data_IF_952774229602
#
_entry.id   IF_952774229602
#
_cell.length_a   1.000
_cell.length_b   1.000
_cell.length_c   1.000
_cell.angle_alpha   90.00
_cell.angle_beta   90.00
_cell.angle_gamma   90.00
#
_symmetry.space_group_name_H-M   'P 1'
#
loop_
_entity.id
_entity.type
_entity.pdbx_description
1 polymer ?
#
# COMPACT_ATOMS: atom_id res chain seq x y z
N UNK A 1 -5.08 45.89 61.94
CA UNK A 1 -5.10 46.48 61.10
C UNK A 1 -3.80 46.93 59.94
N UNK A 2 -3.55 45.38 59.42
CA UNK A 2 -2.88 45.41 58.05
C UNK A 2 -3.40 45.45 57.00
N UNK A 3 -2.42 45.91 56.12
CA UNK A 3 -2.98 46.28 54.78
C UNK A 3 -2.27 45.28 54.02
N UNK A 4 -3.05 44.54 53.35
CA UNK A 4 -2.64 43.44 52.13
C UNK A 4 -2.10 43.83 51.22
N UNK A 5 -0.64 44.07 50.28
CA UNK A 5 0.33 44.29 49.26
C UNK A 5 -0.08 43.09 48.49
N UNK A 6 -0.80 43.12 47.43
CA UNK A 6 -0.67 42.00 46.49
C UNK A 6 0.22 42.18 45.14
N UNK A 7 1.58 42.10 45.17
CA UNK A 7 2.21 41.74 43.95
C UNK A 7 2.16 40.97 42.75
N UNK A 8 1.60 41.87 41.50
CA UNK A 8 1.32 40.96 40.09
C UNK A 8 3.16 40.83 39.64
N UNK A 9 3.17 39.98 39.24
CA UNK A 9 4.57 39.44 38.69
C UNK A 9 4.31 38.83 36.96
N UNK A 10 4.64 39.76 36.69
CA UNK A 10 4.26 39.80 34.78
C UNK A 10 5.52 38.38 34.44
N UNK A 11 4.70 37.32 33.68
CA UNK A 11 5.72 36.34 33.07
C UNK A 11 5.40 37.08 31.35
N UNK A 12 6.59 37.13 31.37
CA UNK A 12 7.19 37.96 29.75
C UNK A 12 7.56 36.39 28.92
N UNK A 13 6.52 35.78 28.15
CA UNK A 13 6.67 34.54 27.64
C UNK A 13 7.88 35.20 26.76
N UNK A 14 8.39 34.65 26.18
CA UNK A 14 9.63 34.55 25.34
C UNK A 14 9.27 33.16 24.60
N UNK A 15 8.62 33.83 23.72
CA UNK A 15 8.40 32.98 22.32
C UNK A 15 9.43 33.04 21.11
N UNK A 16 10.32 31.60 21.60
CA UNK A 16 11.44 30.82 20.98
C UNK A 16 11.04 30.49 19.88
N UNK A 17 10.82 30.73 18.58
CA UNK A 17 11.04 30.22 17.31
C UNK A 17 11.65 29.36 16.97
N UNK A 18 11.87 28.08 17.44
CA UNK A 18 12.43 27.10 16.84
C UNK A 18 12.24 26.98 15.51
N UNK A 19 13.15 27.24 14.27
CA UNK A 19 13.06 26.81 13.05
C UNK A 19 13.16 25.03 13.05
N UNK A 20 12.16 24.38 12.23
CA UNK A 20 12.52 22.84 12.30
C UNK A 20 14.09 22.73 11.37
N UNK A 21 14.46 22.50 11.76
CA UNK A 21 15.29 22.24 11.26
C UNK A 21 15.31 20.86 10.67
N UNK A 22 15.43 20.57 9.27
CA UNK A 22 15.60 19.48 8.72
C UNK A 22 15.31 18.30 8.61
N UNK A 23 13.87 17.81 8.83
CA UNK A 23 13.36 16.31 8.70
C UNK A 23 14.05 15.79 7.96
N UNK A 24 15.12 15.13 8.79
CA UNK A 24 15.94 14.11 7.65
C UNK A 24 14.84 12.65 7.02
N UNK A 25 15.36 12.67 5.68
CA UNK A 25 14.28 11.94 4.90
C UNK A 25 14.79 10.23 5.04
N UNK A 26 14.22 9.36 6.15
CA UNK A 26 14.55 8.23 5.88
C UNK A 26 13.63 7.27 6.21
N UNK A 27 11.98 7.34 6.08
CA UNK A 27 11.12 6.42 6.55
C UNK A 27 10.45 5.85 5.28
N UNK A 28 11.06 5.78 4.13
CA UNK A 28 10.86 4.87 3.15
C UNK A 28 10.51 3.18 2.50
N UNK A 29 11.54 2.82 4.24
CA UNK A 29 12.07 1.35 4.00
C UNK A 29 10.60 0.24 4.62
N UNK A 30 9.69 1.04 5.40
CA UNK A 30 8.62 -0.12 6.32
C UNK A 30 7.54 0.53 6.29
N UNK A 31 6.61 0.16 4.72
CA UNK A 31 4.86 0.60 4.80
C UNK A 31 4.50 -0.72 5.88
N UNK A 32 4.02 -0.97 6.88
CA UNK A 32 2.77 -2.18 7.12
C UNK A 32 1.35 -1.80 6.87
N UNK A 33 0.83 -2.48 6.06
CA UNK A 33 -0.69 -2.37 6.19
C UNK A 33 -1.42 -2.89 6.53
N UNK A 34 -2.44 -1.40 7.51
CA UNK A 34 -3.15 -1.97 8.53
C UNK A 34 -5.00 -2.09 7.64
N UNK A 35 -5.25 -3.07 8.04
CA UNK A 35 -6.37 -3.32 7.15
C UNK A 35 -7.61 -3.43 8.78
N UNK A 36 -8.17 -2.43 8.56
CA UNK A 36 -9.52 -2.23 9.75
C UNK A 36 -10.40 -2.57 9.10
N UNK A 37 -11.19 -3.88 9.45
CA UNK A 37 -12.56 -4.50 8.81
C UNK A 37 -13.51 -4.05 8.60
N UNK A 38 -13.51 -2.25 8.26
CA UNK A 38 -14.93 -2.12 8.82
C UNK A 38 -15.42 -1.91 7.25
N UNK A 39 -16.90 -2.85 6.87
CA UNK A 39 -17.24 -3.26 6.03
C UNK A 39 -16.82 -3.41 5.11
N UNK A 40 -16.37 -4.60 4.73
CA UNK A 40 -16.08 -5.47 3.60
C UNK A 40 -17.22 -6.50 3.28
N UNK A 41 -18.07 -5.62 1.89
CA UNK A 41 -19.24 -7.19 2.05
C UNK A 41 -19.18 -8.33 1.56
N UNK A 42 -19.58 -9.20 2.60
CA UNK A 42 -19.41 -11.00 2.43
C UNK A 42 -19.87 -11.14 0.82
N UNK A 43 -19.03 -11.19 -0.04
CA UNK A 43 -19.56 -11.96 -1.16
C UNK A 43 -18.53 -13.22 -2.38
N UNK A 44 -18.74 -14.05 -2.20
CA UNK A 44 -17.30 -15.02 -2.58
C UNK A 44 -17.85 -14.54 -4.36
N UNK A 45 -17.44 -13.99 -4.92
CA UNK A 45 -17.48 -14.18 -6.55
C UNK A 45 -16.20 -14.51 -6.95
N UNK A 46 -16.34 -15.79 -7.31
CA UNK A 46 -15.15 -16.06 -8.16
C UNK A 46 -15.07 -15.27 -9.44
N UNK A 47 -13.64 -14.86 -9.51
CA UNK A 47 -13.33 -14.24 -10.53
C UNK A 47 -12.42 -15.60 -10.85
N UNK A 48 -12.97 -15.60 -12.60
CA UNK A 48 -12.39 -16.54 -13.33
C UNK A 48 -11.10 -16.16 -13.85
N UNK A 49 -10.12 -17.11 -13.27
CA UNK A 49 -8.77 -17.17 -13.56
C UNK A 49 -8.11 -17.19 -14.86
N UNK A 50 -8.01 -15.91 -15.74
CA UNK A 50 -7.03 -15.81 -16.28
C UNK A 50 -6.32 -16.81 -15.78
N UNK A 51 -5.33 -18.05 -16.58
CA UNK A 51 -3.86 -18.99 -15.74
C UNK A 51 -3.61 -18.18 -14.83
N UNK A 52 -3.33 -18.69 -13.99
CA UNK A 52 -1.97 -18.47 -13.12
C UNK A 52 -0.60 -17.99 -12.86
N UNK A 53 0.05 -17.96 -14.24
CA UNK A 53 0.84 -18.09 -14.50
C UNK A 53 0.90 -16.64 -15.36
N UNK A 54 -0.23 -16.09 -15.76
CA UNK A 54 0.11 -14.58 -16.18
C UNK A 54 0.06 -13.61 -15.11
N UNK A 55 -0.45 -13.80 -13.84
CA UNK A 55 -0.26 -13.30 -12.63
C UNK A 55 1.58 -12.80 -12.10
N UNK A 56 2.02 -14.10 -12.28
CA UNK A 56 3.29 -14.37 -11.78
C UNK A 56 4.48 -14.43 -12.62
N UNK A 57 4.24 -14.18 -14.13
CA UNK A 57 5.55 -13.81 -15.54
C UNK A 57 5.43 -12.35 -15.35
N UNK A 58 6.92 -12.25 -14.99
CA UNK A 58 7.44 -10.42 -15.42
C UNK A 58 7.85 -10.40 -16.45
N UNK A 59 7.48 -8.95 -17.20
CA UNK A 59 7.75 -8.72 -18.86
C UNK A 59 9.28 -8.97 -18.98
N UNK A 60 9.90 -10.23 -19.87
CA UNK A 60 10.87 -10.03 -20.23
C UNK A 60 11.51 -8.82 -21.11
N UNK A 61 12.73 -7.92 -20.95
CA UNK A 61 13.12 -6.90 -21.68
C UNK A 61 13.05 -7.35 -23.29
N UNK A 62 12.09 -7.01 -23.86
CA UNK A 62 11.99 -7.26 -25.22
C UNK A 62 11.02 -6.10 -25.54
N UNK A 63 11.03 -5.25 -26.32
CA UNK A 63 10.52 -3.62 -26.51
C UNK A 63 9.13 -3.81 -27.40
N UNK A 64 8.84 -4.60 -27.88
CA UNK A 64 7.97 -5.32 -28.64
C UNK A 64 6.61 -6.01 -27.54
N UNK A 65 7.05 -6.78 -26.33
CA UNK A 65 5.82 -6.93 -25.52
C UNK A 65 5.64 -6.04 -24.78
N UNK A 66 6.18 -4.94 -24.02
CA UNK A 66 5.80 -4.29 -23.39
C UNK A 66 4.09 -3.94 -23.68
N UNK A 67 4.35 -3.58 -24.89
CA UNK A 67 3.08 -2.68 -25.10
C UNK A 67 1.73 -3.24 -24.78
N UNK A 68 1.61 -4.17 -25.30
CA UNK A 68 0.68 -5.32 -25.28
C UNK A 68 0.44 -5.75 -23.93
N UNK A 69 1.59 -6.01 -23.00
CA UNK A 69 1.27 -6.12 -21.27
C UNK A 69 0.81 -4.85 -20.89
N UNK A 70 1.23 -3.85 -21.18
CA UNK A 70 0.66 -2.34 -20.54
C UNK A 70 -0.55 -2.40 -20.52
N UNK A 71 -1.10 -2.35 -22.15
CA UNK A 71 -2.56 -2.52 -22.50
C UNK A 71 -3.70 -3.13 -21.42
N UNK A 72 -3.03 -4.47 -21.78
CA UNK A 72 -3.87 -5.88 -20.76
C UNK A 72 -4.32 -5.10 -19.03
N UNK A 73 -3.06 -4.76 -18.33
CA UNK A 73 -2.85 -4.65 -17.65
C UNK A 73 -3.75 -2.90 -17.00
N UNK A 74 -3.76 -2.34 -17.94
CA UNK A 74 -4.27 -1.27 -18.32
C UNK A 74 -6.41 -1.94 -17.69
N UNK A 75 -6.82 -2.26 -18.95
CA UNK A 75 -8.20 -3.04 -18.86
C UNK A 75 -8.60 -3.99 -17.73
N UNK A 76 -7.56 -4.45 -17.13
CA UNK A 76 -7.87 -5.34 -16.34
C UNK A 76 -8.10 -4.24 -14.85
N UNK A 77 -7.24 -3.14 -14.83
CA UNK A 77 -7.56 -2.23 -13.68
C UNK A 77 -8.98 -1.43 -14.00
N UNK A 78 -9.32 -1.20 -14.90
CA UNK A 78 -10.21 -0.20 -15.22
C UNK A 78 -11.83 -1.98 -14.99
N UNK A 79 -11.88 -2.95 -15.64
CA UNK A 79 -12.30 -3.97 -15.42
C UNK A 79 -12.59 -3.84 -13.75
N UNK A 80 -11.84 -4.31 -12.98
CA UNK A 80 -11.82 -4.44 -11.40
C UNK A 80 -12.19 -2.88 -10.64
N UNK A 81 -11.70 -1.99 -10.86
CA UNK A 81 -11.92 -1.01 -10.44
C UNK A 81 -13.85 -0.80 -10.79
N UNK A 82 -14.17 -0.95 -11.82
CA UNK A 82 -16.10 -1.25 -12.53
C UNK A 82 -16.60 -2.45 -11.30
N UNK A 83 -15.84 -3.28 -11.22
CA UNK A 83 -16.23 -4.50 -10.66
C UNK A 83 -16.50 -4.00 -8.83
N UNK A 84 -15.54 -3.31 -8.33
CA UNK A 84 -15.57 -2.83 -7.11
C UNK A 84 -16.75 -1.86 -7.06
N UNK A 85 -16.91 -0.90 -7.59
CA UNK A 85 -17.76 -0.01 -7.30
C UNK A 85 -18.76 -0.36 -7.80
N UNK A 86 -19.63 -1.04 -8.75
CA UNK A 86 -20.73 -2.08 -8.72
C UNK A 86 -21.29 -2.63 -7.50
N UNK A 87 -19.98 -3.16 -7.01
CA UNK A 87 -20.08 -3.96 -5.15
C UNK A 87 -20.64 -3.25 -4.39
N UNK A 88 -20.27 -1.84 -4.52
CA UNK A 88 -20.25 -0.97 -3.46
C UNK A 88 -21.46 0.55 -3.80
N UNK A 89 -22.42 0.36 -3.50
CA UNK A 89 -23.39 1.19 -3.14
C UNK A 89 -23.02 2.54 -4.67
N UNK A 90 -23.79 2.61 -5.56
CA UNK A 90 -23.55 3.80 -6.12
C UNK A 90 -23.60 4.95 -5.92
N UNK A 91 -25.10 5.13 -5.12
CA UNK A 91 -25.65 6.29 -3.96
C UNK A 91 -24.23 6.82 -3.18
N UNK A 92 -23.40 5.39 -2.92
CA UNK A 92 -22.21 6.59 -1.78
C UNK A 92 -21.56 7.14 -2.08
N UNK A 93 -21.53 8.35 -1.56
CA UNK A 93 -20.67 9.87 -1.63
C UNK A 93 -19.37 9.28 -1.21
N UNK A 94 -18.42 9.78 -1.29
CA UNK A 94 -17.11 9.61 -0.94
C UNK A 94 -16.61 11.10 -0.68
N UNK A 95 -15.78 11.79 0.35
CA UNK A 95 -15.50 13.08 0.19
C UNK A 95 -14.34 13.19 0.26
N UNK A 96 -13.04 13.11 -0.79
CA UNK A 96 -11.65 13.11 -0.74
C UNK A 96 -11.90 15.02 -0.59
N UNK A 97 -10.95 15.50 0.42
CA UNK A 97 -10.96 17.00 0.60
C UNK A 97 -12.62 17.71 0.58
N UNK A 98 -13.06 17.18 1.09
CA UNK A 98 -14.29 17.85 1.68
C UNK A 98 -15.62 17.91 0.13
N UNK A 99 -15.42 16.91 -0.80
CA UNK A 99 -16.04 17.41 -2.08
C UNK A 99 -16.90 15.91 -2.08
N UNK A 100 -17.65 15.97 -2.12
CA UNK A 100 -18.84 14.74 -2.46
C UNK A 100 -19.22 14.10 -3.79
N UNK A 101 -18.17 13.21 -3.95
CA UNK A 101 -18.21 12.42 -4.78
C UNK A 101 -18.70 11.21 -5.25
N UNK A 102 -19.91 10.84 -6.04
CA UNK A 102 -20.76 9.80 -5.97
C UNK A 102 -19.86 8.42 -6.46
N UNK A 103 -19.78 7.50 -6.50
CA UNK A 103 -19.38 6.19 -6.35
C UNK A 103 -19.57 5.87 -8.24
N UNK A 104 -20.83 6.49 -8.05
CA UNK A 104 -21.50 6.63 -9.13
C UNK A 104 -20.87 7.06 -10.56
N UNK A 105 -19.90 8.33 -10.20
CA UNK A 105 -19.36 9.20 -10.94
C UNK A 105 -17.52 8.71 -10.96
N UNK A 106 -17.18 7.54 -10.44
CA UNK A 106 -16.03 7.29 -10.48
C UNK A 106 -16.05 6.10 -11.35
N UNK A 107 -17.66 5.87 -11.51
CA UNK A 107 -17.60 4.56 -12.27
C UNK A 107 -17.93 5.23 -14.07
N UNK A 108 -18.35 6.41 -14.14
CA UNK A 108 -18.57 6.49 -15.42
C UNK A 108 -17.17 7.26 -15.57
N UNK A 109 -16.46 7.60 -14.72
CA UNK A 109 -15.03 8.33 -15.59
C UNK A 109 -14.12 6.92 -15.42
N UNK A 110 -14.18 5.95 -14.96
CA UNK A 110 -13.70 4.64 -15.50
C UNK A 110 -14.07 4.26 -16.89
N UNK A 111 -15.67 3.96 -17.25
CA UNK A 111 -16.16 3.95 -18.29
C UNK A 111 -15.53 4.72 -19.39
N UNK A 112 -15.55 6.33 -19.22
CA UNK A 112 -15.07 6.81 -20.40
C UNK A 112 -13.83 6.82 -20.53
N UNK A 113 -12.58 6.62 -19.59
CA UNK A 113 -11.40 6.60 -19.84
C UNK A 113 -10.90 4.88 -20.30
N UNK A 114 -11.61 3.75 -20.37
CA UNK A 114 -11.77 2.52 -20.96
C UNK A 114 -11.80 3.09 -22.94
N UNK A 115 -13.03 3.91 -22.99
CA UNK A 115 -13.14 4.02 -23.99
C UNK A 115 -12.09 5.52 -24.85
N UNK A 116 -11.03 5.70 -23.80
CA UNK A 116 -10.19 6.71 -24.28
C UNK A 116 -9.39 6.57 -25.06
N UNK A 117 -9.37 6.72 -26.75
CA UNK A 117 -7.94 6.43 -27.59
C UNK A 117 -6.66 7.38 -27.43
N UNK A 118 -6.48 8.34 -26.46
CA UNK A 118 -5.55 9.58 -26.44
C UNK A 118 -4.57 9.00 -25.56
N UNK A 119 -3.56 10.19 -25.87
CA UNK A 119 -2.54 9.80 -24.65
C UNK A 119 -2.52 10.03 -22.92
N UNK A 120 -2.16 9.06 -22.00
CA UNK A 120 -2.60 9.64 -20.67
C UNK A 120 -1.92 10.49 -20.32
N UNK A 121 -2.22 11.81 -20.64
CA UNK A 121 -1.33 12.81 -19.81
C UNK A 121 -2.29 14.13 -19.62
N UNK A 122 -2.08 15.05 -18.98
CA UNK A 122 -2.79 16.51 -18.55
C UNK A 122 -3.15 16.64 -19.95
N UNK A 123 -2.27 17.06 -20.67
CA UNK A 123 -3.05 17.77 -22.13
C UNK A 123 -3.87 17.15 -22.74
N UNK A 124 -3.67 15.93 -23.16
CA UNK A 124 -4.48 14.63 -23.87
C UNK A 124 -5.97 15.43 -23.23
N UNK A 125 -6.01 15.17 -21.58
CA UNK A 125 -7.11 14.58 -20.90
C UNK A 125 -8.00 16.13 -20.18
N UNK A 126 -7.46 17.15 -20.53
CA UNK A 126 -8.39 17.85 -19.92
C UNK A 126 -9.31 18.74 -20.71
N UNK A 127 -9.64 18.34 -21.66
CA UNK A 127 -10.58 18.58 -22.54
C UNK A 127 -12.08 18.01 -22.09
N UNK A 128 -12.00 16.53 -21.99
CA UNK A 128 -13.06 15.59 -21.43
C UNK A 128 -13.10 15.36 -19.94
N UNK A 129 -11.73 16.09 -19.24
CA UNK A 129 -11.84 15.24 -17.70
C UNK A 129 -11.57 16.46 -16.79
N UNK A 130 -11.95 16.59 -15.69
CA UNK A 130 -11.31 17.45 -14.60
C UNK A 130 -9.79 16.58 -14.17
N UNK A 131 -8.90 16.88 -14.32
CA UNK A 131 -8.12 17.23 -13.67
C UNK A 131 -7.85 17.79 -12.04
N UNK A 132 -8.51 16.92 -11.18
CA UNK A 132 -8.23 17.27 -9.66
C UNK A 132 -6.51 17.33 -9.13
N UNK A 133 -6.22 18.32 -8.96
CA UNK A 133 -4.86 18.34 -8.35
C UNK A 133 -4.96 17.88 -6.80
N UNK A 134 -4.52 17.09 -5.97
CA UNK A 134 -4.35 15.86 -4.95
C UNK A 134 -3.52 17.17 -4.14
N UNK A 135 -2.80 17.94 -4.36
CA UNK A 135 -1.52 18.65 -3.53
C UNK A 135 -1.65 20.33 -3.33
N UNK A 136 -3.00 20.53 -3.56
CA UNK A 136 -3.69 22.02 -3.64
C UNK A 136 -2.94 22.72 -2.78
N UNK A 137 -2.74 22.30 -1.48
CA UNK A 137 -2.61 23.02 0.41
C UNK A 137 -1.55 23.84 0.00
N UNK A 138 -0.11 23.11 -0.46
CA UNK A 138 1.08 23.55 0.41
C UNK A 138 2.14 23.85 -0.79
N UNK A 139 2.11 23.42 -1.92
CA UNK A 139 3.04 23.09 -3.13
C UNK A 139 3.98 22.09 -3.00
N UNK A 140 4.16 20.87 -2.07
CA UNK A 140 4.82 19.85 -2.03
C UNK A 140 4.09 19.09 -3.04
N UNK A 141 5.30 18.64 -4.05
CA UNK A 141 5.25 17.28 -4.92
C UNK A 141 4.75 16.12 -4.63
N UNK A 142 4.05 15.56 -4.73
CA UNK A 142 3.48 14.53 -4.44
C UNK A 142 4.87 13.33 -4.41
N UNK A 143 4.35 12.20 -3.10
CA UNK A 143 5.47 11.50 -3.12
C UNK A 143 5.34 9.84 -3.26
N UNK A 144 5.80 9.32 -4.19
CA UNK A 144 5.89 8.21 -4.77
C UNK A 144 7.14 6.90 -3.98
N UNK A 145 6.72 5.96 -3.52
CA UNK A 145 7.18 4.87 -3.08
C UNK A 145 6.96 3.75 -3.73
N UNK A 146 7.59 2.42 -3.24
CA UNK A 146 7.22 1.50 -4.28
C UNK A 146 6.87 0.12 -3.19
N UNK A 147 5.34 -0.63 -3.05
CA UNK A 147 5.35 -1.82 -2.41
C UNK A 147 5.59 -3.46 -3.46
N UNK A 148 5.64 -4.41 -2.46
CA UNK A 148 5.40 -5.81 -3.34
C UNK A 148 5.09 -6.71 -2.21
N UNK A 149 4.80 -7.87 -2.90
CA UNK A 149 4.24 -9.23 -2.42
C UNK A 149 5.67 -9.88 -1.83
N UNK A 150 5.97 -10.44 -0.92
CA UNK A 150 7.11 -11.45 -0.34
C UNK A 150 6.70 -12.31 -1.09
N UNK A 151 7.79 -13.63 -1.68
CA UNK A 151 7.22 -15.24 -1.39
C UNK A 151 7.95 -15.82 -0.35
N UNK A 152 7.65 -16.70 0.17
CA UNK A 152 8.41 -17.80 1.34
C UNK A 152 8.07 -19.33 1.04
N UNK A 153 8.91 -19.92 1.47
CA UNK A 153 8.80 -21.44 1.06
C UNK A 153 7.77 -21.45 2.15
N UNK A 154 7.23 -22.42 2.37
CA UNK A 154 6.53 -23.25 3.41
C UNK A 154 5.59 -24.43 3.27
N UNK A 155 5.09 -25.24 4.25
CA UNK A 155 4.29 -26.33 4.18
C UNK A 155 3.19 -25.87 4.38
N UNK A 156 2.06 -27.28 4.44
CA UNK A 156 0.37 -26.87 5.33
C UNK A 156 1.20 -27.90 6.68
N UNK A 157 1.74 -28.66 6.68
CA UNK A 157 1.87 -29.08 8.00
C UNK A 157 3.10 -29.13 8.35
N UNK A 158 3.26 -29.16 9.83
CA UNK A 158 4.23 -28.74 10.93
C UNK A 158 5.60 -29.99 10.40
N UNK A 159 6.87 -29.76 10.35
CA UNK A 159 8.28 -30.80 10.27
C UNK A 159 8.91 -30.07 11.40
N UNK A 160 10.25 -30.79 11.07
CA UNK A 160 11.35 -30.03 11.56
C UNK A 160 12.03 -29.29 11.17
N UNK A 161 12.06 -28.80 9.87
CA UNK A 161 12.14 -27.68 9.09
C UNK A 161 11.31 -26.42 9.12
N UNK A 162 10.46 -26.85 8.49
CA UNK A 162 9.14 -25.85 8.42
C UNK A 162 8.44 -26.18 9.62
N UNK A 163 8.77 -24.80 10.90
CA UNK A 163 8.81 -25.01 12.27
C UNK A 163 8.21 -23.44 12.70
N UNK A 164 8.00 -22.52 12.08
CA UNK A 164 7.32 -21.01 12.20
C UNK A 164 6.39 -21.18 11.81
N UNK A 165 5.01 -21.10 12.63
CA UNK A 165 3.46 -21.19 12.38
C UNK A 165 3.01 -19.82 11.53
N UNK A 166 2.40 -20.09 10.56
CA UNK A 166 1.55 -18.55 10.58
C UNK A 166 -0.25 -19.00 10.80
N UNK A 167 -0.40 -18.11 11.30
CA UNK A 167 -1.71 -18.13 12.38
C UNK A 167 -2.34 -17.18 11.58
N UNK A 168 -4.15 -17.90 11.64
CA UNK A 168 -5.67 -17.11 10.97
C UNK A 168 -5.75 -16.46 12.46
N UNK A 169 -6.52 -15.27 12.17
CA UNK A 169 -6.88 -14.71 13.60
C UNK A 169 -7.83 -15.57 14.26
N UNK A 170 -7.30 -15.00 15.71
CA UNK A 170 -8.60 -15.49 16.90
C UNK A 170 -9.43 -15.32 16.67
N UNK A 171 -10.18 -16.01 17.21
CA UNK A 171 -11.89 -15.69 17.57
C UNK A 171 -11.73 -14.70 19.12
N UNK A 172 -12.26 -13.69 19.07
CA UNK A 172 -12.14 -13.06 20.76
C UNK A 172 -11.20 -12.60 20.98
N UNK A 173 -11.23 -12.24 22.61
CA UNK A 173 -9.92 -11.85 23.24
C UNK A 173 -8.64 -11.86 23.16
N UNK A 174 -7.91 -13.19 22.12
CA UNK A 174 -6.77 -13.38 21.93
C UNK A 174 -6.39 -12.38 20.92
N UNK A 175 -6.78 -12.01 20.22
CA UNK A 175 -5.92 -10.59 19.14
C UNK A 175 -5.37 -9.89 19.69
N UNK A 176 -5.41 -9.27 20.78
CA UNK A 176 -4.50 -8.53 21.77
C UNK A 176 -3.11 -9.13 22.36
N UNK A 177 -2.64 -10.40 22.19
CA UNK A 177 -1.45 -10.53 22.47
C UNK A 177 -0.19 -9.95 21.58
N UNK A 178 0.77 -9.40 22.42
CA UNK A 178 1.86 -9.22 21.81
C UNK A 178 2.61 -9.95 20.90
N UNK A 179 3.47 -9.59 19.91
CA UNK A 179 4.19 -10.60 19.64
C UNK A 179 4.98 -11.64 19.94
N UNK A 180 5.75 -10.97 21.21
CA UNK A 180 6.80 -11.76 22.39
C UNK A 180 5.62 -13.01 22.82
N UNK A 181 4.66 -12.69 23.06
CA UNK A 181 3.86 -13.65 23.85
C UNK A 181 3.12 -14.79 22.91
N UNK A 182 3.13 -14.77 21.49
CA UNK A 182 2.32 -15.46 20.64
C UNK A 182 3.53 -16.27 20.01
N UNK A 183 4.71 -15.26 19.75
CA UNK A 183 6.21 -16.48 19.89
C UNK A 183 6.41 -17.25 20.73
N UNK A 184 6.22 -16.92 22.17
CA UNK A 184 6.19 -17.73 23.29
C UNK A 184 4.92 -19.21 23.37
N UNK A 185 4.43 -19.12 22.28
CA UNK A 185 3.29 -20.49 21.96
C UNK A 185 1.90 -20.19 22.77
N UNK A 186 1.38 -18.58 22.68
CA UNK A 186 0.39 -18.40 23.54
C UNK A 186 -0.91 -19.12 22.17
N UNK A 187 -0.65 -19.21 21.34
CA UNK A 187 -1.36 -19.74 20.14
C UNK A 187 -1.31 -20.89 20.04
N UNK A 188 -0.39 -21.86 20.13
CA UNK A 188 0.08 -23.20 19.94
C UNK A 188 -0.73 -23.92 20.15
N UNK A 189 -1.04 -25.01 19.40
CA UNK A 189 -2.36 -26.45 19.57
C UNK A 189 -3.69 -25.64 19.77
N UNK A 190 -3.97 -24.55 19.26
CA UNK A 190 -5.65 -24.04 18.85
C UNK A 190 -5.94 -24.23 17.99
N UNK A 191 -5.27 -24.99 17.13
CA UNK A 191 -6.12 -25.12 15.75
C UNK A 191 -6.02 -23.62 14.43
N UNK A 192 -5.58 -22.88 14.94
CA UNK A 192 -5.29 -21.74 14.27
C UNK A 192 -3.78 -21.60 13.24
N UNK A 193 -3.35 -22.51 13.15
CA UNK A 193 -2.04 -22.60 12.29
C UNK A 193 -2.71 -22.94 10.82
N UNK A 194 -2.46 -22.59 10.18
CA UNK A 194 -2.67 -22.70 8.49
C UNK A 194 -1.54 -23.03 7.15
N UNK A 195 -0.11 -22.56 8.38
CA UNK A 195 0.87 -23.42 7.39
C UNK A 195 2.11 -22.83 8.28
N UNK A 196 3.26 -23.26 7.88
CA UNK A 196 4.72 -23.32 8.68
C UNK A 196 5.31 -23.35 7.22
N UNK A 197 6.86 -22.09 8.10
CA UNK A 197 7.67 -22.14 7.48
C UNK A 197 9.19 -22.13 8.10
N UNK A 198 9.81 -21.99 6.71
CA UNK A 198 11.24 -22.46 7.30
C UNK A 198 12.07 -20.69 7.12
N UNK A 199 11.66 -20.09 6.77
CA UNK A 199 11.76 -18.43 6.67
C UNK A 199 11.17 -17.26 8.12
N UNK A 200 11.86 -17.74 9.05
CA UNK A 200 10.98 -16.66 10.12
C UNK A 200 11.47 -15.03 10.01
N UNK A 201 12.63 -14.35 9.06
CA UNK A 201 13.01 -13.35 8.33
C UNK A 201 11.88 -13.50 7.09
N UNK A 202 11.29 -13.67 6.50
CA UNK A 202 10.39 -13.59 5.42
C UNK A 202 8.94 -13.52 5.83
N UNK A 203 8.81 -14.78 6.47
CA UNK A 203 7.24 -14.76 7.60
C UNK A 203 7.43 -13.11 8.60
N UNK A 204 8.52 -12.71 9.13
CA UNK A 204 8.70 -10.94 9.69
C UNK A 204 8.48 -9.96 8.57
N UNK A 205 9.00 -10.05 7.61
CA UNK A 205 8.51 -9.23 6.24
C UNK A 205 7.05 -9.20 5.76
N UNK A 206 6.40 -10.66 5.90
CA UNK A 206 5.22 -10.54 5.22
C UNK A 206 4.05 -9.96 6.28
N UNK A 207 4.68 -10.02 7.53
CA UNK A 207 3.37 -9.42 8.58
C UNK A 207 3.76 -8.00 8.92
N UNK A 208 5.30 -7.51 8.03
CA UNK A 208 5.18 -5.70 7.68
C UNK A 208 4.32 -5.51 6.49
N UNK A 209 4.46 -6.00 5.65
CA UNK A 209 3.74 -6.17 3.56
C UNK A 209 1.88 -6.72 4.29
N UNK A 210 1.29 -7.05 5.01
CA UNK A 210 0.42 -7.39 5.60
C UNK A 210 -0.34 -8.43 4.17
N UNK A 211 0.55 -9.17 3.55
CA UNK A 211 0.37 -10.31 2.56
C UNK A 211 1.39 -10.78 2.16
N UNK A 212 1.53 -11.92 1.47
CA UNK A 212 2.61 -12.81 1.05
C UNK A 212 2.39 -13.79 -0.15
N UNK A 213 3.15 -14.45 -0.32
CA UNK A 213 2.81 -15.62 -1.10
C UNK A 213 3.60 -17.53 -0.90
N UNK A 214 2.75 -18.21 -0.42
CA UNK A 214 3.38 -19.25 0.27
C UNK A 214 3.90 -19.50 -1.00
N UNK A 215 5.30 -20.58 -1.42
CA UNK A 215 5.88 -21.36 -2.37
C UNK A 215 5.66 -22.48 -1.83
N UNK A 216 4.51 -23.61 -1.88
CA UNK A 216 5.04 -25.14 -1.63
C UNK A 216 6.04 -25.90 -2.14
N UNK A 217 6.17 -27.50 -2.04
CA UNK A 217 7.27 -27.62 -2.01
C UNK A 217 6.96 -28.51 -3.69
N UNK A 218 5.74 -28.95 -3.63
CA UNK A 218 4.78 -29.48 -5.37
C UNK A 218 5.08 -27.93 -6.18
N UNK A 219 5.68 -26.93 -6.00
CA UNK A 219 5.31 -25.68 -6.58
C UNK A 219 4.46 -24.99 -6.82
N UNK A 220 3.33 -25.43 -6.72
CA UNK A 220 1.98 -24.54 -6.10
C UNK A 220 2.14 -23.28 -5.05
N UNK A 221 1.52 -22.47 -5.45
CA UNK A 221 1.67 -20.79 -5.30
C UNK A 221 0.56 -20.70 -4.14
N UNK A 222 0.13 -20.50 -3.01
CA UNK A 222 -1.03 -19.58 -2.31
C UNK A 222 -1.15 -18.60 -1.71
N UNK A 223 -1.87 -17.46 -2.28
CA UNK A 223 -1.48 -16.50 -1.64
C UNK A 223 -2.03 -16.24 0.05
N UNK A 224 -1.26 -15.27 0.91
CA UNK A 224 -2.08 -14.89 2.14
C UNK A 224 -2.69 -13.99 2.14
N UNK A 225 -3.71 -13.78 2.23
CA UNK A 225 -4.71 -12.82 2.60
C UNK A 225 -4.85 -12.34 4.01
N UNK A 226 -5.14 -10.94 4.20
CA UNK A 226 -4.88 -10.55 5.62
C UNK A 226 -6.39 -11.27 5.64
N UNK A 227 -6.38 -11.42 7.44
CA UNK A 227 -7.47 -11.79 8.29
C UNK A 227 -7.55 -11.26 9.54
N UNK A 228 -6.75 -10.27 10.32
CA UNK A 228 -6.73 -9.26 11.33
C UNK A 228 -5.27 -9.03 11.50
N UNK A 229 -5.59 -8.35 12.95
CA UNK A 229 -3.83 -8.05 13.51
C UNK A 229 -4.38 -7.92 15.43
N UNK A 230 -3.00 -8.03 15.44
CA UNK A 230 -3.22 -7.91 17.26
C UNK A 230 -3.67 -6.29 18.02
N UNK A 231 -3.65 -5.08 16.83
CA UNK A 231 -4.00 -3.92 17.39
C UNK A 231 -2.66 -3.25 17.71
N UNK A 232 -1.60 -3.92 17.92
CA UNK A 232 -0.23 -3.32 18.59
C UNK A 232 0.21 -2.51 17.57
N UNK A 233 0.92 -1.27 18.22
CA UNK A 233 1.53 -0.22 17.41
C UNK A 233 2.24 -1.30 16.39
N UNK A 234 3.04 -0.81 15.12
CA UNK A 234 4.07 -0.89 14.51
C UNK A 234 5.48 -0.36 15.27
N UNK A 235 6.34 -1.04 15.34
CA UNK A 235 8.06 -0.41 16.07
C UNK A 235 8.59 -1.35 15.05
N UNK A 236 9.91 -0.62 14.31
CA UNK A 236 10.78 -0.64 13.10
C UNK A 236 11.76 -1.55 14.15
N UNK A 237 12.31 -2.54 14.18
CA UNK A 237 13.49 -3.36 14.03
C UNK A 237 14.52 -2.96 13.63
N UNK A 238 14.75 -2.28 12.32
CA UNK A 238 16.30 -1.15 11.62
C UNK A 238 16.29 -0.18 12.59
N UNK A 239 15.31 0.47 13.23
CA UNK A 239 15.70 1.83 14.30
C UNK A 239 15.94 1.26 15.16
N UNK A 240 15.23 0.25 15.76
CA UNK A 240 15.74 -0.84 17.06
C UNK A 240 17.02 -0.86 16.97
N UNK A 241 18.15 -1.58 15.75
CA UNK A 241 19.02 -2.35 15.88
C UNK A 241 20.28 -0.96 15.86
N UNK A 242 20.00 0.11 14.70
CA UNK A 242 20.57 1.18 15.05
C UNK A 242 20.72 2.00 16.15
N UNK A 243 19.73 1.95 17.23
CA UNK A 243 20.16 2.93 18.50
C UNK A 243 20.41 2.12 19.61
N UNK A 244 20.95 0.54 18.95
CA UNK A 244 21.40 -0.36 19.50
C UNK A 244 23.04 -0.38 19.58
N UNK A 245 23.34 0.33 18.22
CA UNK A 245 24.58 -0.04 17.38
C UNK A 245 24.69 -1.49 16.86
N UNK A 246 23.74 -1.98 16.91
CA UNK A 246 23.90 -3.40 15.56
C UNK A 246 24.06 -3.22 14.06
N UNK A 247 23.58 -2.07 14.08
CA UNK A 247 23.75 -1.61 12.47
C UNK A 247 23.76 -0.21 12.37
N UNK A 248 24.65 0.48 11.42
CA UNK A 248 25.06 1.22 11.64
C UNK A 248 24.05 2.22 9.89
N UNK A 249 24.20 3.65 10.34
CA UNK A 249 23.58 4.02 8.87
C UNK A 249 22.24 3.34 8.37
N UNK A 250 21.32 3.84 7.45
CA UNK A 250 20.41 3.11 6.97
C UNK A 250 20.71 1.73 6.11
N UNK A 251 20.47 0.65 7.52
CA UNK A 251 20.64 -0.72 6.82
C UNK A 251 19.15 -1.15 5.91
N UNK A 252 19.99 -1.69 4.87
CA UNK A 252 18.94 -2.09 3.63
C UNK A 252 18.39 -3.68 4.48
N UNK A 253 16.59 -4.07 4.24
CA UNK A 253 16.35 -5.24 4.70
C UNK A 253 17.50 -6.63 4.36
N UNK A 254 18.50 -6.47 3.38
CA UNK A 254 19.50 -7.73 2.89
C UNK A 254 20.41 -7.39 3.97
N UNK A 255 20.54 -6.15 4.68
CA UNK A 255 21.67 -6.05 5.82
C UNK A 255 21.25 -6.82 7.00
N UNK A 256 19.84 -6.34 7.10
CA UNK A 256 19.32 -6.90 8.02
C UNK A 256 18.74 -8.27 8.43
N UNK A 257 18.54 -8.87 7.70
CA UNK A 257 18.56 -10.29 6.99
C UNK A 257 19.81 -11.22 7.20
N UNK A 258 20.91 -10.30 6.86
CA UNK A 258 21.93 -11.13 6.91
C UNK A 258 22.68 -10.79 8.67
N UNK A 259 22.79 -9.87 8.89
CA UNK A 259 22.41 -9.75 10.63
C UNK A 259 22.25 -11.09 11.15
N UNK A 260 20.95 -11.02 11.36
CA UNK A 260 19.74 -12.04 11.93
C UNK A 260 20.45 -13.55 11.61
N UNK A 261 20.60 -13.85 10.47
CA UNK A 261 20.92 -14.93 10.00
C UNK A 261 22.02 -15.45 10.78
N UNK A 262 23.12 -14.62 10.87
CA UNK A 262 24.36 -14.54 11.80
C UNK A 262 24.37 -14.76 13.70
N UNK A 263 23.09 -14.02 13.51
CA UNK A 263 22.74 -13.90 14.91
C UNK A 263 21.53 -14.90 15.74
N UNK A 264 21.54 -15.75 15.11
CA UNK A 264 19.77 -16.73 15.70
C UNK A 264 20.05 -16.48 16.61
N UNK A 265 20.42 -16.48 18.08
CA UNK A 265 20.25 -16.57 19.42
C UNK A 265 19.46 -15.02 19.65
N UNK A 266 19.75 -14.54 18.83
CA UNK A 266 19.07 -12.58 19.34
C UNK A 266 18.23 -12.35 18.21
N UNK A 267 17.63 -12.74 17.01
CA UNK A 267 16.53 -13.02 16.29
C UNK A 267 15.37 -12.62 16.32
N UNK A 268 14.79 -13.57 17.64
CA UNK A 268 13.69 -13.29 17.76
C UNK A 268 13.26 -12.15 19.21
N UNK A 269 14.61 -11.81 19.67
CA UNK A 269 14.64 -10.64 20.59
C UNK A 269 14.36 -9.57 19.82
N UNK A 270 14.86 -9.26 18.75
CA UNK A 270 14.61 -8.29 17.48
C UNK A 270 13.47 -8.04 17.46
N UNK A 271 12.91 -9.58 16.97
CA UNK A 271 11.65 -9.40 16.25
C UNK A 271 10.49 -9.28 17.33
N UNK A 272 10.51 -9.72 18.58
CA UNK A 272 10.18 -9.31 19.85
C UNK A 272 9.68 -7.73 20.14
N UNK A 273 10.54 -6.75 19.44
CA UNK A 273 10.58 -5.37 19.97
C UNK A 273 9.95 -4.68 18.82
N UNK A 274 8.83 -5.36 17.67
CA UNK A 274 7.98 -5.20 16.90
C UNK A 274 6.35 -5.60 17.62
N UNK A 275 6.17 -4.92 18.55
CA UNK A 275 5.12 -5.98 19.32
C UNK A 275 3.59 -6.32 18.28
N UNK A 276 3.66 -5.62 17.17
CA UNK A 276 2.81 -6.10 15.84
C UNK A 276 3.07 -7.59 15.69
N UNK A 277 1.75 -8.08 15.01
CA UNK A 277 1.51 -9.16 14.91
C UNK A 277 0.20 -9.20 13.56
N UNK A 278 0.41 -10.09 12.15
CA UNK A 278 -1.07 -9.95 11.56
C UNK A 278 -1.31 -11.31 11.28
N UNK A 279 -2.62 -11.60 11.28
CA UNK A 279 -2.95 -12.85 11.04
C UNK A 279 -3.61 -12.88 9.35
N UNK A 280 -3.48 -13.90 8.73
CA UNK A 280 -3.89 -14.63 7.86
C UNK A 280 -4.82 -15.03 7.45
N UNK A 281 -5.31 -15.33 6.42
CA UNK A 281 -6.24 -17.00 5.44
C UNK A 281 -5.46 -17.23 4.43
N UNK A 282 -5.99 -18.68 3.74
CA UNK A 282 -5.26 -18.79 2.81
C UNK A 282 -6.29 -18.35 1.23
N UNK A 283 -5.73 -18.08 0.15
CA UNK A 283 -6.40 -18.02 -0.70
C UNK A 283 -5.72 -18.47 -1.76
N UNK A 284 -6.52 -19.03 -2.94
CA UNK A 284 -5.87 -19.83 -4.09
C UNK A 284 -5.72 -18.83 -5.27
N UNK A 285 -6.18 -17.67 -5.08
CA UNK A 285 -6.00 -16.61 -6.20
C UNK A 285 -4.93 -15.82 -6.22
N UNK A 286 -5.10 -14.64 -6.78
CA UNK A 286 -4.24 -13.48 -7.07
C UNK A 286 -3.91 -12.92 -5.63
N UNK A 287 -3.18 -12.42 -5.32
CA UNK A 287 -2.78 -11.37 -4.49
C UNK A 287 -3.77 -10.23 -4.37
N UNK A 288 -4.83 -9.83 -3.21
CA UNK A 288 -5.90 -8.95 -3.01
C UNK A 288 -5.62 -7.91 -2.67
N UNK A 289 -5.61 -7.21 -3.12
CA UNK A 289 -5.99 -5.15 -2.46
C UNK A 289 -6.72 -5.02 -0.57
N UNK A 290 -6.93 -4.26 -0.27
CA UNK A 290 -7.99 -3.81 0.95
C UNK A 290 -8.81 -3.48 0.15
N UNK A 291 -9.23 -3.43 -0.84
CA UNK A 291 -10.26 -3.57 -1.53
C UNK A 291 -10.68 -4.64 -2.31
N UNK A 292 -10.10 -5.58 -2.23
CA UNK A 292 -10.64 -7.10 -1.77
C UNK A 292 -10.74 -7.63 -3.37
N UNK A 293 -10.00 -6.33 -4.14
CA UNK A 293 -9.64 -6.60 -5.85
C UNK A 293 -7.94 -7.11 -5.81
N UNK A 294 -8.32 -8.16 -7.50
CA UNK A 294 -6.65 -8.02 -7.50
C UNK A 294 -5.79 -7.10 -7.92
N UNK A 295 -4.40 -7.10 -7.22
CA UNK A 295 -3.53 -6.30 -7.34
C UNK A 295 -3.37 -6.65 -8.55
N UNK A 296 -2.46 -5.29 -9.10
CA UNK A 296 -1.75 -4.99 -10.16
C UNK A 296 -0.67 -4.78 -10.78
N UNK A 297 0.64 -5.42 -11.09
CA UNK A 297 2.02 -4.27 -10.58
C UNK A 297 2.27 -3.26 -11.62
N UNK A 298 2.29 -2.26 -11.42
CA UNK A 298 2.62 -1.28 -11.80
C UNK A 298 1.64 -0.26 -11.86
N UNK A 299 0.32 -0.55 -11.14
CA UNK A 299 -0.84 0.60 -11.72
C UNK A 299 -1.87 0.13 -10.18
N UNK A 300 -1.71 -0.76 -9.39
CA UNK A 300 -2.15 -0.57 -8.05
C UNK A 300 -1.71 0.17 -7.17
N UNK A 301 -1.92 1.17 -6.70
CA UNK A 301 -1.77 2.18 -5.54
C UNK A 301 -1.78 2.04 -4.32
N UNK A 302 -1.73 2.14 -3.27
CA UNK A 302 -2.03 2.04 -1.70
C UNK A 302 -1.80 3.76 -1.51
N UNK A 303 -3.12 3.98 -0.74
CA UNK A 303 -3.71 5.53 -0.88
C UNK A 303 -4.61 5.72 0.86
N UNK A 304 -3.79 6.99 0.85
CA UNK A 304 -4.91 7.46 2.42
C UNK A 304 -6.84 7.57 1.74
N UNK A 305 -7.43 6.87 2.12
CA UNK A 305 -8.83 6.87 1.43
C UNK A 305 -9.85 7.66 2.37
N UNK A 306 -8.81 8.40 3.26
CA UNK A 306 -9.66 9.80 3.40
C UNK A 306 -9.92 10.88 2.45
N UNK A 307 -8.76 10.86 1.59
CA UNK A 307 -7.94 11.78 0.87
C UNK A 307 -8.68 11.03 -0.89
N UNK A 308 -8.46 9.92 -0.56
CA UNK A 308 -8.37 9.38 -2.34
C UNK A 308 -8.99 7.96 -2.14
N UNK A 309 -10.84 8.44 -2.57
CA UNK A 309 -11.43 6.91 -2.61
C UNK A 309 -10.72 5.71 -3.20
N UNK A 310 -11.25 4.47 -2.90
CA UNK A 310 -11.23 3.35 -3.77
C UNK A 310 -12.10 3.09 -4.69
N UNK A 311 -11.80 2.84 -6.00
CA UNK A 311 -12.05 2.76 -7.15
C UNK A 311 -11.92 4.12 -7.60
N UNK A 312 -11.01 5.35 -7.53
CA UNK A 312 -10.96 6.18 -7.84
C UNK A 312 -9.30 5.99 -9.10
N UNK A 313 -9.63 6.75 -10.34
CA UNK A 313 -8.47 6.33 -11.24
C UNK A 313 -7.60 7.86 -10.96
N UNK A 314 -6.45 7.83 -11.41
CA UNK A 314 -5.42 8.87 -10.82
C UNK A 314 -4.61 8.65 -12.16
N UNK A 315 -4.04 9.83 -12.50
CA UNK A 315 -3.20 10.35 -13.49
C UNK A 315 -2.16 10.90 -12.53
N UNK A 316 -0.95 10.24 -12.98
CA UNK A 316 0.28 10.55 -12.43
C UNK A 316 1.70 10.51 -13.15
N UNK A 317 2.31 11.37 -12.61
CA UNK A 317 3.68 11.47 -13.09
C UNK A 317 4.92 10.30 -12.38
N UNK A 318 5.00 9.53 -12.41
CA UNK A 318 5.28 8.64 -11.99
C UNK A 318 7.30 8.11 -12.25
N UNK A 319 8.07 8.38 -11.24
CA UNK A 319 9.33 8.07 -11.83
C UNK A 319 9.62 6.51 -12.66
N UNK A 320 10.40 6.89 -13.41
CA UNK A 320 11.71 5.72 -14.18
C UNK A 320 12.69 4.98 -12.96
N UNK A 321 12.34 4.17 -13.08
CA UNK A 321 13.67 3.22 -12.36
C UNK A 321 13.94 2.34 -13.42
N UNK A 322 15.45 2.56 -13.96
CA UNK A 322 16.13 1.53 -14.57
C UNK A 322 16.84 0.40 -14.01
N UNK A 323 17.43 -0.25 -14.92
CA UNK A 323 17.91 -1.93 -13.88
C UNK A 323 18.85 -1.59 -12.76
N UNK A 324 19.51 -0.64 -12.77
CA UNK A 324 20.69 -0.13 -12.06
C UNK A 324 19.89 0.47 -10.26
N UNK A 325 18.75 0.23 -10.78
CA UNK A 325 18.11 1.36 -9.54
C UNK A 325 18.28 3.06 -9.58
N UNK A 326 18.15 3.39 -9.90
CA UNK A 326 18.33 4.99 -10.83
C UNK A 326 17.54 5.50 -10.95
N UNK A 327 16.85 6.36 -10.66
CA UNK A 327 15.46 7.18 -11.34
C UNK A 327 15.86 7.99 -12.71
N UNK A 328 15.78 7.53 -14.25
CA UNK A 328 15.98 8.50 -15.35
C UNK A 328 14.97 9.15 -16.14
N UNK A 329 13.97 9.37 -15.29
CA UNK A 329 13.18 10.39 -16.06
C UNK A 329 12.15 9.82 -15.15
N UNK A 330 10.63 10.86 -15.58
CA UNK A 330 9.23 10.45 -14.77
C UNK A 330 8.22 10.16 -16.50
N UNK A 331 7.34 9.37 -16.30
CA UNK A 331 6.20 9.04 -16.83
C UNK A 331 4.73 9.26 -16.66
N UNK A 332 3.88 9.22 -17.32
CA UNK A 332 2.42 9.90 -17.19
C UNK A 332 1.90 8.46 -17.05
N UNK A 333 1.70 8.14 -16.13
CA UNK A 333 0.95 6.74 -15.82
C UNK A 333 -0.20 6.92 -14.82
N UNK A 334 -1.33 5.80 -15.77
CA UNK A 334 -2.83 5.18 -14.93
C UNK A 334 -2.51 4.50 -13.80
N UNK A 335 -2.86 5.00 -12.38
CA UNK A 335 -2.72 4.11 -11.33
C UNK A 335 -4.55 3.88 -10.78
N UNK A 336 -4.71 2.71 -9.88
CA UNK A 336 -6.18 2.70 -9.34
C UNK A 336 -6.27 2.89 -8.12
N UNK A 337 -7.20 3.14 -7.55
CA UNK A 337 -6.98 3.30 -5.87
C UNK A 337 -7.71 2.28 -5.15
N UNK A 338 -6.72 0.97 -5.01
CA UNK A 338 -6.98 -0.18 -4.77
C UNK A 338 -6.75 -0.64 -3.31
N UNK A 339 -6.15 -0.06 -3.27
CA UNK A 339 -5.08 -0.49 -1.39
C UNK A 339 -5.03 0.46 -0.81
N UNK A 340 -4.62 0.27 0.72
CA UNK A 340 -4.25 1.47 1.84
C UNK A 340 -3.10 0.77 2.39
N UNK A 341 -2.20 1.76 2.76
CA UNK A 341 -0.94 1.69 4.13
C UNK A 341 -1.18 1.91 5.25
N UNK A 342 -0.92 1.63 6.42
CA UNK A 342 -0.97 2.28 7.80
C UNK A 342 -0.03 3.88 7.32
N UNK A 343 1.01 3.91 7.32
CA UNK A 343 2.13 4.59 6.72
C UNK A 343 1.77 5.94 5.67
N UNK A 344 0.70 4.92 4.78
CA UNK A 344 0.00 5.71 3.66
C UNK A 344 -0.27 7.33 4.43
N UNK A 345 0.07 8.39 4.64
CA UNK A 345 -0.77 8.97 5.03
C UNK A 345 -0.63 10.84 4.28
N UNK A 346 -2.10 11.34 4.16
CA UNK A 346 -2.35 12.74 3.33
C UNK A 346 -2.50 12.57 1.81
N UNK A 347 -2.78 13.26 1.22
CA UNK A 347 -3.53 13.48 -0.04
C UNK A 347 -2.50 13.13 -1.03
N UNK A 348 -1.29 13.80 -0.41
CA UNK A 348 0.32 13.37 -1.71
C UNK A 348 1.40 12.53 -1.36
N UNK A 349 0.67 11.51 -1.09
CA UNK A 349 1.18 10.13 -0.83
C UNK A 349 0.68 8.71 -1.69
N UNK A 350 1.57 8.13 -2.60
CA UNK A 350 1.17 6.87 -3.20
C UNK A 350 1.96 6.31 -3.01
N UNK A 351 1.61 4.71 -2.74
CA UNK A 351 2.60 3.81 -2.95
C UNK A 351 2.23 2.93 -3.87
N UNK A 352 3.08 2.47 -4.78
CA UNK A 352 3.06 1.72 -5.92
C UNK A 352 3.07 0.25 -5.55
N UNK A 353 2.11 -0.63 -6.30
CA UNK A 353 2.38 -2.19 -6.33
C UNK A 353 3.07 -2.56 -7.03
N UNK A 354 4.30 -3.35 -6.91
CA UNK A 354 5.81 -3.40 -7.98
C UNK A 354 5.44 -4.62 -8.65
N UNK A 355 4.58 -5.57 -7.73
CA UNK A 355 4.60 -7.19 -8.27
C UNK A 355 5.02 -7.83 -6.76
N UNK A 356 5.42 -9.09 -6.92
CA UNK A 356 5.47 -10.76 -6.55
C UNK A 356 6.79 -11.16 -6.30
N UNK A 357 7.29 -11.13 -5.30
CA UNK A 357 8.87 -11.93 -5.24
C UNK A 357 9.82 -10.97 -5.46
N UNK A 358 11.13 -11.24 -5.43
CA UNK A 358 12.62 -10.73 -5.41
C UNK A 358 13.04 -9.54 -6.72
N UNK A 359 11.91 -9.59 -7.84
CA UNK A 359 12.45 -8.47 -8.50
C UNK A 359 11.68 -7.73 -8.32
N UNK A 360 10.44 -7.89 -8.07
CA UNK A 360 9.46 -6.67 -7.21
C UNK A 360 9.73 -6.07 -6.16
N UNK A 361 10.62 -7.17 -5.46
CA UNK A 361 11.26 -6.07 -3.98
C UNK A 361 12.52 -5.22 -4.58
N UNK A 362 13.13 -5.25 -5.17
CA UNK A 362 13.88 -4.86 -5.82
C UNK A 362 13.45 -3.57 -6.83
N UNK A 363 12.67 -3.75 -7.32
CA UNK A 363 11.85 -2.43 -8.00
C UNK A 363 11.02 -1.61 -6.36
N UNK A 364 10.36 -2.01 -5.77
CA UNK A 364 9.57 -1.40 -5.06
C UNK A 364 11.26 -0.46 -3.70
N UNK A 365 12.37 -0.85 -3.97
CA UNK A 365 13.05 -0.66 -2.77
C UNK A 365 13.90 0.72 -3.66
N UNK A 366 13.60 0.78 -4.82
CA UNK A 366 14.45 1.84 -5.78
C UNK A 366 13.18 2.95 -5.98
N UNK A 367 11.97 2.29 -6.28
CA UNK A 367 10.99 3.47 -6.60
C UNK A 367 10.71 4.32 -5.49
N UNK A 368 11.44 5.48 -5.84
CA UNK A 368 11.07 6.38 -4.54
C UNK A 368 11.21 7.81 -5.04
N UNK A 369 10.26 8.38 -5.06
CA UNK A 369 10.33 10.07 -6.00
C UNK A 369 9.38 11.16 -6.36
N UNK A 370 9.23 12.23 -6.29
CA UNK A 370 8.28 13.35 -6.79
C UNK A 370 7.78 13.11 -8.19
N UNK A 371 6.49 13.63 -8.08
CA UNK A 371 5.30 14.19 -9.10
C UNK A 371 4.74 14.84 -9.33
N UNK A 372 4.11 14.79 -10.42
CA UNK A 372 2.70 15.60 -10.03
C UNK A 372 1.34 14.62 -10.19
N UNK A 373 0.20 14.44 -9.64
CA UNK A 373 -0.98 13.90 -9.35
C UNK A 373 -2.22 14.31 -9.50
N UNK A 374 -2.96 13.81 -10.17
CA UNK A 374 -4.39 14.12 -10.66
C UNK A 374 -5.97 13.36 -10.27
N UNK A 375 -6.55 13.38 -9.42
CA UNK A 375 -7.60 12.07 -9.15
C UNK A 375 -8.56 12.63 -10.60
N UNK A 376 -8.77 12.13 -11.64
CA UNK A 376 -9.38 12.17 -12.44
C UNK A 376 -10.92 11.87 -12.58
N UNK A 377 -12.12 12.83 -12.77
CA UNK A 377 -13.28 12.65 -12.97
C UNK A 377 -14.22 12.90 -14.54
N UNK A 378 -14.73 12.41 -15.15
CA UNK A 378 -15.21 12.63 -16.39
C UNK A 378 -16.17 14.19 -16.10
N UNK A 379 -16.18 14.96 -17.05
CA UNK A 379 -17.18 16.00 -17.14
C UNK A 379 -18.29 15.87 -17.69
N UNK A 380 -19.45 16.09 -16.81
CA UNK A 380 -20.58 16.55 -17.26
C UNK A 380 -21.19 16.59 -18.51
N UNK A 381 -21.84 16.13 -19.51
CA UNK A 381 -22.51 17.11 -20.62
C UNK A 381 -22.59 17.99 -20.42
N UNK A 382 -23.66 18.58 -19.02
CA UNK A 382 -23.91 19.84 -18.51
C UNK A 382 -22.97 20.75 -17.92
N UNK A 383 -21.83 20.48 -18.02
CA UNK A 383 -21.14 20.96 -17.64
C UNK A 383 -19.82 21.91 -18.51
N UNK A 384 -20.02 21.19 -20.14
CA UNK A 384 -19.57 21.79 -21.14
C UNK A 384 -20.22 22.57 -21.61
N UNK A 385 -22.10 22.63 -21.10
CA UNK A 385 -22.81 23.26 -21.95
C UNK A 385 -23.04 24.45 -21.19
N UNK A 386 -22.41 24.64 -19.80
CA UNK A 386 -22.06 26.02 -19.29
C UNK A 386 -21.02 26.66 -19.43
N UNK A 387 -20.05 25.96 -19.83
CA UNK A 387 -18.80 26.86 -20.41
C UNK A 387 -18.77 27.42 -21.53
N UNK A 388 -19.44 26.74 -22.30
CA UNK A 388 -19.78 26.92 -23.84
C UNK A 388 -20.71 28.30 -23.84
N UNK A 389 -21.46 28.49 -22.84
CA UNK A 389 -22.42 29.77 -22.75
C UNK A 389 -21.79 30.88 -22.45
N UNK A 390 -20.97 30.58 -21.22
CA UNK A 390 -20.49 31.84 -21.10
C UNK A 390 -18.89 32.65 -21.76
N UNK A 391 -18.96 32.01 -22.94
CA UNK A 391 -18.45 32.58 -24.37
C UNK A 391 -19.29 33.35 -25.38
N UNK A 392 -20.44 33.24 -25.06
CA UNK A 392 -21.25 34.06 -25.63
C UNK A 392 -21.77 35.47 -24.77
N UNK A 393 -21.13 35.62 -23.82
CA UNK A 393 -21.58 36.98 -23.10
C UNK A 393 -20.17 37.54 -22.98
N UNK A 394 -19.30 37.36 -23.83
CA UNK A 394 -18.11 38.20 -24.21
C UNK A 394 -18.15 38.65 -25.11
#
# INVERSE_FOLDING_TARGET
MFSKHTTKILFCSLCIVIAPTHANYLDAEFVGFNFNNDNLPNGTSHYAATSQDDYFKFPNTRKKSQTNSTSTKLRLGFKYTLDYLRRNNSNRTVAPYGLNIRNERLATTAKALIKWRGAFTPDALKNNFHLMELNTQNRVTSKFTGYYTPIISAKLHKDYEYRYPIYRSPIATSHRLSRAQISAGALANKGLEIAWTNDPVGLFYVHIQGSGVLQLPNGEKKSLKFDGSNEKPFRSIAKYMQSRGLLRGNPSRNVIKKWLDQHPNSMQSIFNTNPRYIYFTLDEGSVKTASGIPAISGHTVAVDTKYIPFGAVILAEVPIINSWGKTVGNEWRILFSQDRGNAIKGPARLDIYTGVGEQARKMANNLTGYGKMYLLLNKSPFENSLAANDYLFQ
#
